data_IF_158082131908
#
_entry.id   IF_158082131908
#
_cell.length_a   1.000
_cell.length_b   1.000
_cell.length_c   1.000
_cell.angle_alpha   90.00
_cell.angle_beta   90.00
_cell.angle_gamma   90.00
#
_symmetry.space_group_name_H-M   'P 1'
#
loop_
_entity.id
_entity.type
_entity.pdbx_description
1 polymer ?
#
# COMPACT_ATOMS: atom_id res chain seq x y z
N UNK A 1 36.10 -26.53 36.75
CA UNK A 1 34.69 -26.91 36.98
C UNK A 1 33.45 -26.38 36.30
N UNK A 2 32.59 -26.14 35.66
CA UNK A 2 31.67 -25.50 34.97
C UNK A 2 30.48 -26.36 34.95
N UNK A 3 29.21 -26.67 35.75
CA UNK A 3 28.25 -27.96 35.56
C UNK A 3 27.66 -28.08 33.63
N UNK A 4 27.74 -29.33 33.47
CA UNK A 4 27.20 -29.69 32.01
C UNK A 4 25.83 -29.31 32.66
N UNK A 5 25.24 -28.53 32.10
CA UNK A 5 23.55 -28.17 32.20
C UNK A 5 22.96 -29.05 30.93
N UNK A 6 23.03 -29.85 31.46
CA UNK A 6 21.91 -31.13 30.89
C UNK A 6 20.61 -30.53 30.90
N UNK A 7 20.08 -29.42 30.53
CA UNK A 7 19.15 -29.07 29.73
C UNK A 7 18.69 -28.67 28.65
N UNK A 8 17.80 -29.59 28.72
CA UNK A 8 16.81 -29.98 27.56
C UNK A 8 16.24 -28.63 27.02
N UNK A 9 16.70 -28.75 25.27
CA UNK A 9 16.44 -27.08 25.24
C UNK A 9 15.07 -27.08 25.42
N UNK A 10 14.45 -25.93 25.59
CA UNK A 10 12.83 -25.69 25.79
C UNK A 10 12.40 -25.13 24.52
N UNK A 11 11.03 -24.89 24.12
CA UNK A 11 10.62 -24.20 23.09
C UNK A 11 9.43 -23.17 24.01
N UNK A 12 10.15 -22.26 23.40
CA UNK A 12 9.87 -20.94 23.84
C UNK A 12 8.22 -19.85 23.03
N UNK A 13 7.37 -19.37 24.15
CA UNK A 13 6.27 -19.05 23.33
C UNK A 13 6.32 -17.73 22.56
N UNK A 14 5.66 -17.16 21.65
CA UNK A 14 6.07 -16.46 20.15
C UNK A 14 6.35 -15.06 20.97
N UNK A 15 5.99 -14.54 22.32
CA UNK A 15 6.34 -13.06 22.85
C UNK A 15 7.66 -13.46 23.05
N UNK A 16 8.53 -14.14 24.23
CA UNK A 16 9.22 -14.44 24.81
C UNK A 16 10.92 -14.54 23.62
N UNK A 17 10.44 -15.35 22.29
CA UNK A 17 10.89 -15.83 21.07
C UNK A 17 11.35 -14.06 20.35
N UNK A 18 10.47 -13.31 20.77
CA UNK A 18 10.71 -12.31 19.98
C UNK A 18 11.62 -11.11 20.77
N UNK A 19 11.17 -11.16 21.71
CA UNK A 19 12.31 -10.45 23.21
C UNK A 19 13.70 -10.98 23.24
N UNK A 20 13.95 -12.40 22.76
CA UNK A 20 15.24 -13.41 22.20
C UNK A 20 15.48 -12.53 20.86
N UNK A 21 14.74 -12.34 20.14
CA UNK A 21 15.24 -11.89 18.74
C UNK A 21 15.93 -10.62 18.73
N UNK A 22 15.29 -9.27 19.50
CA UNK A 22 15.57 -8.44 19.52
C UNK A 22 16.58 -8.22 20.47
N UNK A 23 17.31 -9.25 21.44
CA UNK A 23 18.23 -9.55 22.43
C UNK A 23 19.57 -9.62 21.39
N UNK A 24 19.06 -10.88 20.49
CA UNK A 24 20.09 -11.35 19.40
C UNK A 24 20.51 -10.40 18.53
N UNK A 25 19.66 -9.35 17.92
CA UNK A 25 20.01 -8.17 17.01
C UNK A 25 21.72 -7.51 17.50
N UNK A 26 21.35 -7.54 18.53
CA UNK A 26 22.40 -6.76 19.79
C UNK A 26 23.89 -7.84 19.56
N UNK A 27 23.89 -9.20 19.25
CA UNK A 27 24.98 -10.12 19.35
C UNK A 27 25.70 -10.24 18.26
N UNK A 28 27.15 -10.41 17.94
CA UNK A 28 27.66 -11.15 16.90
C UNK A 28 27.83 -12.28 16.73
N UNK A 29 27.41 -13.36 17.29
CA UNK A 29 27.05 -14.47 16.96
C UNK A 29 25.61 -14.91 16.55
N UNK A 30 25.75 -16.18 15.67
CA UNK A 30 25.19 -16.91 15.12
C UNK A 30 23.53 -17.04 15.97
N UNK A 31 22.34 -17.07 15.15
CA UNK A 31 20.98 -17.51 15.99
C UNK A 31 20.80 -18.88 16.53
N UNK A 32 21.52 -19.72 15.80
CA UNK A 32 21.68 -21.42 16.51
C UNK A 32 22.77 -21.47 18.10
N UNK A 33 23.77 -20.39 18.03
CA UNK A 33 24.94 -19.97 19.11
C UNK A 33 24.04 -19.25 20.36
N UNK A 34 23.72 -18.77 19.94
CA UNK A 34 22.35 -17.49 20.66
C UNK A 34 21.56 -18.83 21.49
N UNK A 35 20.41 -19.43 20.66
CA UNK A 35 19.67 -19.91 21.24
C UNK A 35 20.06 -21.15 22.24
N UNK A 36 21.26 -21.59 21.82
CA UNK A 36 21.64 -22.49 22.90
C UNK A 36 22.45 -21.79 24.10
N UNK A 37 22.78 -20.96 23.72
CA UNK A 37 23.39 -19.94 25.17
C UNK A 37 22.21 -19.43 26.86
N UNK A 38 21.02 -19.66 25.39
CA UNK A 38 19.66 -19.00 26.23
C UNK A 38 18.72 -20.56 26.53
N UNK A 39 19.48 -21.57 26.56
CA UNK A 39 18.76 -22.75 26.50
C UNK A 39 17.47 -23.28 25.89
N UNK A 40 17.35 -22.74 24.91
CA UNK A 40 15.85 -22.48 23.68
C UNK A 40 16.80 -23.30 22.26
N UNK A 41 15.55 -24.32 21.63
CA UNK A 41 15.22 -24.57 20.43
C UNK A 41 15.92 -23.70 19.35
N UNK A 42 16.97 -24.01 18.44
CA UNK A 42 17.50 -23.18 17.56
C UNK A 42 15.73 -23.03 16.70
N UNK A 43 15.32 -23.86 16.62
CA UNK A 43 13.93 -23.79 15.58
C UNK A 43 13.00 -22.94 16.19
N UNK A 44 12.73 -22.68 17.26
CA UNK A 44 11.50 -21.85 17.98
C UNK A 44 12.22 -20.44 17.60
N UNK A 45 13.39 -19.72 17.56
CA UNK A 45 13.66 -18.38 17.12
C UNK A 45 13.55 -18.32 15.63
N UNK A 46 14.03 -19.56 14.95
CA UNK A 46 13.97 -19.39 13.24
C UNK A 46 12.44 -19.39 12.88
N UNK A 47 11.08 -19.91 13.57
CA UNK A 47 9.92 -20.07 13.61
C UNK A 47 9.26 -18.41 13.30
N UNK A 48 9.42 -18.13 15.05
CA UNK A 48 9.96 -16.39 15.17
C UNK A 48 9.93 -15.62 14.34
N UNK A 49 11.26 -15.89 13.48
CA UNK A 49 11.70 -15.04 12.40
C UNK A 49 10.38 -14.89 11.09
N UNK A 50 10.52 -16.02 10.95
CA UNK A 50 9.81 -16.65 9.67
C UNK A 50 8.17 -15.61 10.13
N UNK A 51 7.93 -15.74 11.15
CA UNK A 51 6.52 -15.50 11.27
C UNK A 51 6.55 -13.98 11.24
N UNK A 52 7.67 -13.50 11.76
CA UNK A 52 7.52 -11.67 11.56
C UNK A 52 7.91 -11.39 10.13
N UNK A 53 8.65 -12.35 9.52
CA UNK A 53 8.65 -11.58 8.01
C UNK A 53 7.26 -12.36 6.99
N UNK A 54 7.15 -12.72 7.30
CA UNK A 54 5.48 -13.30 6.76
C UNK A 54 4.40 -12.32 7.61
N UNK A 55 4.40 -11.59 8.69
CA UNK A 55 3.43 -10.54 9.23
C UNK A 55 4.05 -9.09 8.62
N UNK A 56 5.19 -8.76 8.25
CA UNK A 56 5.48 -7.39 7.53
C UNK A 56 5.16 -7.74 6.05
N UNK A 57 5.35 -8.84 5.05
CA UNK A 57 5.05 -8.85 3.93
C UNK A 57 3.37 -9.20 3.75
N UNK A 58 2.36 -9.18 4.65
CA UNK A 58 1.13 -9.43 4.30
C UNK A 58 0.72 -7.90 4.05
N UNK A 59 0.04 -7.86 3.06
CA UNK A 59 -0.39 -6.68 2.58
C UNK A 59 -1.12 -6.28 3.34
N UNK A 60 -1.30 -4.94 3.67
CA UNK A 60 -2.63 -3.86 4.40
C UNK A 60 -3.84 -4.43 3.45
N UNK A 61 -4.54 -5.06 4.35
CA UNK A 61 -5.88 -5.40 4.33
C UNK A 61 -6.86 -3.75 2.95
N UNK A 62 -6.66 -3.52 2.37
CA UNK A 62 -6.87 -2.52 1.77
C UNK A 62 -8.40 -2.35 1.70
N UNK A 63 -9.04 -1.79 1.99
CA UNK A 63 -11.01 -1.61 1.84
C UNK A 63 -11.03 -2.12 0.81
N UNK A 64 -12.27 -3.02 0.85
CA UNK A 64 -12.54 -3.39 -0.82
C UNK A 64 -13.26 -2.39 -0.55
N UNK A 65 -14.16 -1.53 -1.69
CA UNK A 65 -14.84 -0.47 -1.87
C UNK A 65 -15.93 -1.03 -3.20
N UNK A 66 -17.23 -0.92 -2.32
CA UNK A 66 -18.73 -1.74 -3.13
C UNK A 66 -18.83 -0.33 -4.40
N UNK A 67 -18.07 -0.71 -5.42
CA UNK A 67 -18.30 -0.11 -6.41
C UNK A 67 -20.23 0.19 -6.94
N UNK A 68 -20.79 0.99 -6.52
CA UNK A 68 -21.80 1.12 -7.26
C UNK A 68 -22.18 1.62 -8.58
N UNK A 69 -22.26 1.21 -9.46
CA UNK A 69 -22.33 1.52 -10.97
C UNK A 69 -23.51 2.48 -10.66
N UNK A 70 -23.89 3.69 -10.65
CA UNK A 70 -24.45 4.71 -10.63
C UNK A 70 -25.04 4.30 -11.61
N UNK A 71 -26.48 3.86 -11.92
CA UNK A 71 -27.16 4.19 -13.03
C UNK A 71 -27.00 5.53 -14.04
N UNK A 72 -26.86 5.41 -15.20
CA UNK A 72 -26.73 6.80 -16.05
C UNK A 72 -27.85 7.41 -15.49
N UNK A 73 -27.68 8.78 -14.44
CA UNK A 73 -28.49 9.19 -14.32
C UNK A 73 -29.27 9.97 -15.83
N UNK A 74 -30.65 9.79 -16.12
CA UNK A 74 -30.92 9.96 -17.12
C UNK A 74 -30.36 11.64 -17.70
N UNK A 75 -29.61 11.38 -18.90
CA UNK A 75 -28.68 12.83 -19.31
C UNK A 75 -29.95 13.55 -19.61
N UNK A 76 -30.59 14.69 -18.95
CA UNK A 76 -30.86 15.60 -18.94
C UNK A 76 -30.61 15.96 -20.41
N UNK A 77 -31.02 15.84 -21.54
CA UNK A 77 -30.34 15.98 -22.61
C UNK A 77 -28.67 15.26 -22.64
N UNK A 78 -28.94 14.39 -23.62
CA UNK A 78 -27.64 14.17 -24.29
C UNK A 78 -28.23 15.44 -25.64
N UNK A 79 -27.58 16.77 -25.42
CA UNK A 79 -27.83 17.63 -26.17
C UNK A 79 -26.90 17.43 -27.26
N UNK A 80 -27.66 16.79 -28.58
CA UNK A 80 -26.96 16.64 -29.78
C UNK A 80 -26.79 18.37 -30.00
N UNK A 81 -27.06 19.59 -29.26
CA UNK A 81 -26.47 20.45 -29.95
C UNK A 81 -24.89 20.89 -29.15
N UNK A 82 -24.35 20.27 -28.30
CA UNK A 82 -23.22 20.49 -27.84
C UNK A 82 -21.98 19.85 -28.45
N UNK A 83 -20.99 20.51 -28.92
CA UNK A 83 -19.70 20.57 -29.57
C UNK A 83 -18.50 20.69 -28.28
N UNK A 84 -17.99 19.58 -28.73
CA UNK A 84 -16.28 19.60 -27.86
C UNK A 84 -15.62 20.17 -28.30
N UNK A 85 -14.46 21.25 -27.93
CA UNK A 85 -13.37 21.83 -28.85
C UNK A 85 -11.98 21.58 -27.36
N UNK A 86 -11.56 21.01 -28.03
CA UNK A 86 -9.82 20.70 -27.95
C UNK A 86 -8.71 21.82 -27.73
N UNK A 87 -8.39 22.35 -26.89
CA UNK A 87 -7.16 22.89 -27.06
C UNK A 87 -6.11 22.97 -27.53
N UNK A 88 -5.03 22.90 -27.91
CA UNK A 88 -3.34 22.88 -27.82
C UNK A 88 -2.75 22.26 -25.65
N UNK A 89 -3.74 23.29 -25.27
CA UNK A 89 -2.79 23.40 -23.92
C UNK A 89 -3.45 22.31 -23.01
N UNK A 90 -4.44 21.63 -23.68
CA UNK A 90 -5.19 19.91 -23.65
C UNK A 90 -6.27 20.36 -22.28
N UNK A 91 -6.94 21.57 -22.60
CA UNK A 91 -8.15 21.98 -21.90
C UNK A 91 -9.03 21.50 -22.82
N UNK A 92 -10.61 21.07 -22.32
CA UNK A 92 -11.60 20.97 -23.57
C UNK A 92 -12.59 21.73 -23.00
N UNK A 93 -13.20 22.19 -23.49
CA UNK A 93 -14.61 23.18 -23.34
C UNK A 93 -15.79 22.57 -24.41
N UNK A 94 -16.63 22.78 -23.63
CA UNK A 94 -17.95 22.30 -24.08
C UNK A 94 -18.85 23.34 -24.48
N UNK A 95 -19.37 23.70 -25.34
CA UNK A 95 -20.19 25.17 -26.10
C UNK A 95 -21.21 24.53 -26.72
N UNK A 96 -22.56 25.12 -27.09
CA UNK A 96 -23.62 25.11 -27.78
C UNK A 96 -23.72 25.36 -29.26
N UNK A 97 -23.91 24.75 -30.08
CA UNK A 97 -24.01 24.81 -31.33
C UNK A 97 -24.85 25.77 -31.95
N UNK A 98 -25.63 26.83 -31.10
CA UNK A 98 -26.35 27.85 -31.09
C UNK A 98 -25.58 28.70 -30.40
N UNK A 99 -24.49 28.63 -29.62
CA UNK A 99 -23.32 29.86 -29.05
C UNK A 99 -22.93 30.68 -29.98
N UNK A 100 -23.20 32.06 -29.54
CA UNK A 100 -23.06 33.20 -30.06
C UNK A 100 -21.23 33.42 -30.54
N UNK A 101 -21.25 33.63 -32.29
CA UNK A 101 -19.85 33.21 -33.21
C UNK A 101 -19.00 34.01 -32.54
N UNK A 102 -19.30 35.67 -32.08
CA UNK A 102 -18.55 36.35 -32.18
C UNK A 102 -17.81 36.62 -30.05
N UNK A 103 -18.76 35.95 -29.52
CA UNK A 103 -18.65 35.54 -28.47
C UNK A 103 -17.47 34.06 -28.16
N UNK A 104 -17.64 33.28 -28.93
CA UNK A 104 -16.83 32.48 -28.87
C UNK A 104 -15.53 32.31 -29.74
N UNK A 105 -15.62 33.29 -30.77
CA UNK A 105 -14.41 34.05 -31.06
C UNK A 105 -13.53 34.81 -30.20
N UNK A 106 -13.73 35.68 -29.69
CA UNK A 106 -13.59 36.37 -28.11
C UNK A 106 -12.82 35.44 -26.97
N UNK A 107 -13.73 34.21 -26.77
CA UNK A 107 -13.12 33.55 -25.58
C UNK A 107 -12.02 32.74 -26.37
N UNK A 108 -11.93 32.11 -27.40
CA UNK A 108 -10.73 31.33 -28.02
C UNK A 108 -9.31 32.72 -28.28
N UNK A 109 -10.06 33.62 -28.82
CA UNK A 109 -8.50 34.60 -28.21
C UNK A 109 -7.95 35.14 -26.99
N UNK A 110 -8.66 34.88 -25.90
CA UNK A 110 -8.42 35.00 -24.44
C UNK A 110 -7.81 33.44 -24.10
N UNK A 111 -8.26 32.86 -24.26
CA UNK A 111 -7.77 30.80 -24.14
C UNK A 111 -6.02 30.69 -25.19
N UNK A 112 -6.18 31.34 -26.13
CA UNK A 112 -5.01 30.98 -26.65
C UNK A 112 -3.80 31.93 -26.33
N UNK A 113 -3.85 32.82 -26.37
CA UNK A 113 -2.75 33.86 -25.38
C UNK A 113 -2.27 33.22 -24.26
N UNK A 114 -2.97 32.19 -23.39
CA UNK A 114 -2.02 31.52 -22.88
C UNK A 114 -1.42 30.40 -23.01
#
# INVERSE_FOLDING_TARGET
>A
MNPNSNSVPRSVPAEEALALLKEHSRSDVSLAAFARSKGVKPWSLYNARAAERRRAMRPRPEPFFELRLEEPAPTEGADATLIELVLPSGLSLRVRRDFDEVALRRLLGVLGSC
#
